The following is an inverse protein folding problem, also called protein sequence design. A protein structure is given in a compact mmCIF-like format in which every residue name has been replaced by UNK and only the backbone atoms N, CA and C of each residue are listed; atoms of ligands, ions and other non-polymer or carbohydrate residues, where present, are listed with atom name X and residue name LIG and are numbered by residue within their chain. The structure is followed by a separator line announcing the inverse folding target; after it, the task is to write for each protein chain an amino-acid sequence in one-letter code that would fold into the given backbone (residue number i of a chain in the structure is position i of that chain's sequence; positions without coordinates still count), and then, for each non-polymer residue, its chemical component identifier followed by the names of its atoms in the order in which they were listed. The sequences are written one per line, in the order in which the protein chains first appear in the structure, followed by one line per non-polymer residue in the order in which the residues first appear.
data_IF_798875391238
#
_entry.id   IF_798875391238
#
_cell.length_a   1.000
_cell.length_b   1.000
_cell.length_c   1.000
_cell.angle_alpha   90.00
_cell.angle_beta   90.00
_cell.angle_gamma   90.00
#
_symmetry.space_group_name_H-M   'P 1'
#
loop_
_entity.id
_entity.type
_entity.pdbx_description
1 polymer ?
#
# COMPACT_ATOMS: atom_id res chain seq x y z
N UNK A 1 -14.29 -1.76 5.78
CA UNK A 1 -13.34 -1.04 4.83
C UNK A 1 -12.73 -1.35 4.94
N UNK A 2 -12.21 -1.32 3.46
CA UNK A 2 -10.79 -1.44 2.91
C UNK A 2 -9.70 -0.65 2.44
N UNK A 3 -8.20 -1.03 2.37
CA UNK A 3 -7.23 -0.15 2.60
C UNK A 3 -6.22 -0.38 2.25
N UNK A 4 -5.21 0.03 0.75
CA UNK A 4 -3.98 -0.44 0.40
C UNK A 4 -3.41 0.67 0.58
N UNK A 5 -2.46 0.34 0.77
CA UNK A 5 -1.03 1.21 1.16
C UNK A 5 0.43 0.68 -0.04
N UNK A 6 0.92 1.47 -0.59
CA UNK A 6 1.96 1.40 -1.41
C UNK A 6 3.52 2.25 -1.02
N UNK A 7 4.18 0.97 -0.89
CA UNK A 7 5.63 1.94 -0.46
C UNK A 7 6.92 1.41 -1.37
N UNK A 8 7.76 2.43 -1.57
CA UNK A 8 8.69 2.42 -1.85
C UNK A 8 9.68 1.96 -1.41
N UNK A 9 10.74 1.33 -1.32
CA UNK A 9 11.39 0.69 -0.82
C UNK A 9 12.86 1.85 -0.70
N UNK A 10 13.13 2.78 -1.19
CA UNK A 10 13.77 3.91 -0.86
C UNK A 10 13.44 5.33 -1.41
N UNK A 11 12.34 4.94 -0.68
CA UNK A 11 11.16 6.47 0.11
C UNK A 11 11.95 7.42 0.77
N UNK A 12 12.80 8.34 0.15
CA UNK A 12 13.09 8.76 1.20
C UNK A 12 12.57 10.66 1.78
N UNK A 13 11.22 10.59 1.41
CA UNK A 13 10.35 11.38 2.16
C UNK A 13 9.11 10.58 2.57
N UNK A 14 9.01 9.52 2.70
CA UNK A 14 8.14 8.64 3.64
C UNK A 14 8.02 7.62 3.66
N UNK A 15 9.75 7.06 4.88
CA UNK A 15 10.04 6.22 4.28
C UNK A 15 9.32 4.83 5.32
N UNK A 16 9.35 3.44 4.32
CA UNK A 16 8.49 1.99 4.97
C UNK A 16 8.49 2.32 6.09
N UNK A 17 9.39 2.13 7.10
CA UNK A 17 9.79 1.71 8.46
C UNK A 17 8.95 2.73 9.38
N UNK A 18 8.85 4.13 8.74
CA UNK A 18 7.94 5.30 9.77
C UNK A 18 6.87 5.03 9.44
N UNK A 19 6.03 4.33 8.51
CA UNK A 19 4.87 4.26 7.49
C UNK A 19 4.26 3.33 8.19
N UNK A 20 5.08 2.14 8.45
CA UNK A 20 4.70 1.35 8.91
C UNK A 20 4.31 1.26 10.83
N UNK A 21 5.29 2.03 11.16
CA UNK A 21 5.15 2.15 12.47
C UNK A 21 3.78 2.93 12.56
N UNK A 22 3.56 4.21 12.05
CA UNK A 22 2.52 4.39 11.83
C UNK A 22 1.16 3.91 11.81
N UNK A 23 1.08 2.81 11.06
CA UNK A 23 -0.24 1.97 10.63
C UNK A 23 0.06 1.35 11.97
N UNK A 24 1.07 0.36 12.71
CA UNK A 24 1.07 -0.28 14.01
C UNK A 24 0.46 0.37 15.11
N UNK A 25 -0.09 1.46 15.00
CA UNK A 25 -0.31 2.94 15.89
C UNK A 25 -1.65 2.82 15.65
N UNK A 26 -2.23 2.78 14.81
CA UNK A 26 -3.63 3.20 14.55
C UNK A 26 -4.60 2.72 15.97
N UNK A 27 -5.44 3.27 16.38
CA UNK A 27 -6.45 2.92 17.17
C UNK A 27 -7.47 2.69 16.65
N UNK A 28 -7.44 1.78 16.46
CA UNK A 28 -8.42 0.54 15.26
C UNK A 28 -8.33 -0.88 16.21
N UNK A 29 -9.35 -1.36 16.03
CA UNK A 29 -9.82 -2.63 16.76
C UNK A 29 -9.01 -3.91 15.85
N UNK A 30 -8.63 -4.72 16.28
CA UNK A 30 -7.63 -5.83 16.49
C UNK A 30 -7.99 -6.63 14.93
N UNK A 31 -9.26 -7.03 14.99
CA UNK A 31 -9.86 -7.33 13.93
C UNK A 31 -10.08 -6.94 12.80
N UNK A 32 -9.61 -5.58 12.67
CA UNK A 32 -10.02 -4.98 11.45
C UNK A 32 -8.30 -4.14 10.75
N UNK A 33 -7.42 -4.57 11.75
CA UNK A 33 -6.27 -4.74 11.13
C UNK A 33 -6.03 -5.18 10.08
N UNK A 34 -6.71 -6.07 9.43
CA UNK A 34 -6.62 -7.27 8.62
C UNK A 34 -6.81 -6.63 7.16
N UNK A 35 -7.87 -5.40 7.47
CA UNK A 35 -8.55 -4.84 6.20
C UNK A 35 -7.34 -3.77 6.18
N UNK A 36 -5.83 -3.83 6.00
CA UNK A 36 -5.10 -3.12 5.13
C UNK A 36 -4.07 -3.76 4.88
N UNK A 37 -4.24 -3.46 3.27
CA UNK A 37 -3.26 -4.28 2.48
C UNK A 37 -1.79 -3.73 2.08
N UNK A 38 -0.73 -4.13 2.48
CA UNK A 38 0.60 -3.53 2.44
C UNK A 38 1.23 -4.16 0.80
N UNK A 39 1.82 -2.96 0.13
CA UNK A 39 2.72 -3.91 -0.91
C UNK A 39 3.48 -2.80 -0.93
N UNK A 40 5.19 -3.39 -1.47
CA UNK A 40 6.52 -2.78 -1.30
C UNK A 40 6.83 -2.96 -2.90
N UNK A 41 7.32 -1.90 -3.12
CA UNK A 41 8.03 -1.74 -4.48
C UNK A 41 9.47 -1.41 -4.29
N UNK A 42 10.08 -1.87 -5.51
CA UNK A 42 12.13 -1.10 -6.09
C UNK A 42 11.59 -0.35 -6.36
N UNK A 43 11.34 1.11 -5.52
CA UNK A 43 11.37 2.40 -6.26
C UNK A 43 11.32 3.30 -4.88
N UNK A 44 11.72 4.41 -5.41
CA UNK A 44 11.60 5.74 -4.38
C UNK A 44 9.78 6.55 -4.17
N UNK A 45 9.94 7.46 -3.58
CA UNK A 45 8.72 7.98 -3.09
C UNK A 45 7.79 8.08 -4.80
N UNK A 46 8.16 8.32 -5.57
CA UNK A 46 7.61 8.68 -7.08
C UNK A 46 7.64 7.56 -7.62
N UNK A 47 6.87 6.25 -7.10
CA UNK A 47 6.92 4.82 -7.57
C UNK A 47 6.66 5.05 -9.01
N UNK A 48 5.72 5.50 -9.52
CA UNK A 48 5.48 5.80 -10.92
C UNK A 48 6.22 6.03 -11.92
N UNK A 49 7.36 6.62 -11.41
CA UNK A 49 8.55 7.16 -12.58
C UNK A 49 9.50 5.58 -12.71
N UNK A 50 9.78 4.38 -11.71
CA UNK A 50 10.06 3.64 -11.95
C UNK A 50 9.36 2.68 -12.58
N UNK A 51 9.34 2.04 -14.29
CA UNK A 51 8.46 1.69 -15.22
C UNK A 51 7.57 0.25 -14.52
N UNK A 52 8.85 -0.82 -13.99
CA UNK A 52 8.39 -1.74 -13.82
C UNK A 52 7.57 -2.01 -12.40
N UNK A 53 8.20 -0.91 -11.71
CA UNK A 53 7.23 -0.53 -10.44
C UNK A 53 5.53 -0.11 -10.59
N UNK A 54 5.63 0.83 -11.33
CA UNK A 54 4.53 1.22 -12.19
C UNK A 54 3.52 0.45 -12.39
N UNK A 55 3.98 -0.55 -13.48
CA UNK A 55 2.93 -1.43 -14.18
C UNK A 55 2.62 -2.55 -13.12
N UNK A 56 3.61 -2.90 -12.31
CA UNK A 56 2.88 -3.07 -11.11
C UNK A 56 2.27 -2.96 -10.30
N UNK A 57 2.41 -1.60 -9.97
CA UNK A 57 1.55 -0.76 -8.70
C UNK A 57 0.18 -0.83 -9.23
N UNK A 58 0.28 -0.81 -10.48
CA UNK A 58 -1.08 -0.50 -11.76
C UNK A 58 -2.01 -1.99 -11.66
N UNK A 59 -1.56 -2.94 -11.61
CA UNK A 59 -2.16 -4.24 -11.68
C UNK A 59 -2.42 -4.73 -10.12
N UNK A 60 -1.30 -4.43 -9.15
CA UNK A 60 -1.81 -4.77 -7.81
C UNK A 60 -3.29 -3.43 -7.12
N UNK A 61 -3.47 -2.68 -8.09
CA UNK A 61 -4.22 -1.95 -6.99
C UNK A 61 -5.89 -1.67 -8.03
N UNK A 62 -5.50 -1.87 -9.22
CA UNK A 62 -6.46 -2.60 -10.00
C UNK A 62 -7.36 -4.28 -9.35
N UNK A 63 -6.66 -4.75 -9.02
CA UNK A 63 -6.87 -6.39 -8.20
C UNK A 63 -7.44 -6.06 -6.67
N UNK A 64 -6.93 -5.11 -6.08
CA UNK A 64 -7.34 -4.25 -4.89
C UNK A 64 -8.77 -3.49 -5.14
N UNK A 65 -8.92 -2.85 -5.81
CA UNK A 65 -10.27 -1.93 -6.59
C UNK A 65 -11.58 -3.29 -7.21
N UNK A 66 -11.11 -3.92 -7.71
CA UNK A 66 -12.12 -5.17 -8.31
C UNK A 66 -12.42 -5.95 -7.04
N UNK A 67 -11.35 -6.77 -5.98
CA UNK A 67 -11.71 -7.20 -5.18
C UNK A 67 -12.55 -6.26 -3.88
N UNK A 68 -12.65 -5.16 -3.83
CA UNK A 68 -13.12 -4.38 -2.34
C UNK A 68 -14.56 -3.61 -3.33
N UNK A 69 -14.95 -4.14 -4.25
CA UNK A 69 -16.40 -3.70 -5.10
C UNK A 69 -16.88 -4.73 -5.63
N UNK A 70 -16.57 -5.89 -5.46
CA UNK A 70 -17.63 -7.21 -6.07
C UNK A 70 -18.09 -7.53 -5.23
N UNK A 71 -18.27 -6.97 -3.77
CA UNK A 71 -19.75 -7.43 -2.89
C UNK A 71 -21.17 -6.38 -3.01
N UNK A 72 -20.58 -5.29 -3.63
CA UNK A 72 -21.70 -4.69 -3.88
C UNK A 72 -22.86 -4.51 -4.97
#
# INVERSE_FOLDING_TARGET
LRVHVAFGYYDGATPPGRAEDDLAHLPIPAHLQDNIERRYYEAGHMMYVHEASRLRQAADLKEFVLRSTAGR
#
